data_IF_765763013374
#
_entry.id   IF_765763013374
#
_cell.length_a   1.000
_cell.length_b   1.000
_cell.length_c   1.000
_cell.angle_alpha   90.00
_cell.angle_beta   90.00
_cell.angle_gamma   90.00
#
_symmetry.space_group_name_H-M   'P 1'
#
loop_
_entity.id
_entity.type
_entity.pdbx_description
1 polymer ?
#
# COMPACT_ATOMS: atom_id res chain seq x y z
N UNK A 1 10.86 1.27 -2.04
CA UNK A 1 9.78 1.88 -1.35
C UNK A 1 9.97 1.89 0.29
N UNK A 2 9.44 2.91 1.17
CA UNK A 2 9.72 2.92 2.51
C UNK A 2 8.96 2.33 3.66
N UNK A 3 8.11 1.72 2.94
CA UNK A 3 6.88 0.74 3.81
C UNK A 3 5.89 -0.44 3.27
N UNK A 4 5.79 -1.50 3.85
CA UNK A 4 5.08 -2.35 3.40
C UNK A 4 4.15 -3.08 4.36
N UNK A 5 2.91 -3.09 3.53
CA UNK A 5 1.73 -3.54 4.71
C UNK A 5 1.17 -4.83 3.91
N UNK A 6 1.37 -6.05 4.42
CA UNK A 6 1.04 -7.16 4.34
C UNK A 6 -0.47 -7.89 4.10
N UNK A 7 -1.38 -7.82 3.03
CA UNK A 7 -2.79 -8.48 3.05
C UNK A 7 -2.79 -9.93 3.19
N UNK A 8 -4.21 -10.04 3.28
CA UNK A 8 -4.20 -11.58 3.86
C UNK A 8 -3.65 -12.38 2.53
N UNK A 9 -3.97 -11.93 1.42
CA UNK A 9 -3.32 -13.11 0.10
C UNK A 9 -1.49 -12.64 0.01
N UNK A 10 -0.96 -13.54 0.24
CA UNK A 10 0.56 -13.26 0.49
C UNK A 10 1.42 -12.71 -0.87
N UNK A 11 0.40 -12.14 -2.38
CA UNK A 11 1.42 -11.76 -3.11
C UNK A 11 1.07 -10.33 -3.19
N UNK A 12 -0.06 -9.75 -2.44
CA UNK A 12 -0.84 -8.86 -2.28
C UNK A 12 -0.40 -7.83 -1.33
N UNK A 13 -0.01 -6.81 -1.51
CA UNK A 13 -0.09 -5.68 -0.11
C UNK A 13 0.03 -4.48 -0.78
N UNK A 14 -0.40 -3.30 0.57
CA UNK A 14 -0.60 -1.88 0.59
C UNK A 14 1.31 -1.29 0.54
N UNK A 15 1.53 -0.71 -0.22
CA UNK A 15 2.83 0.06 0.01
C UNK A 15 3.60 1.12 -0.82
N UNK A 16 4.61 1.72 -0.29
CA UNK A 16 5.51 2.72 -0.87
C UNK A 16 5.53 2.83 -1.99
N UNK A 17 5.66 4.17 -3.16
CA UNK A 17 5.99 4.05 -4.42
C UNK A 17 7.65 4.42 -4.78
N UNK A 18 8.34 3.88 -5.55
CA UNK A 18 10.04 4.70 -5.68
C UNK A 18 9.38 5.73 -6.69
N UNK A 19 8.55 5.84 -7.74
CA UNK A 19 7.91 7.14 -8.30
C UNK A 19 6.85 7.55 -8.17
N UNK A 20 6.84 8.27 -6.78
CA UNK A 20 5.48 8.83 -6.24
C UNK A 20 5.04 9.64 -7.54
N UNK A 21 5.26 10.75 -8.29
CA UNK A 21 4.41 10.89 -9.20
C UNK A 21 3.86 10.56 -9.97
N UNK A 22 4.15 8.69 -9.94
CA UNK A 22 3.09 7.96 -10.65
C UNK A 22 1.58 7.16 -10.06
N UNK A 23 1.25 8.01 -8.97
CA UNK A 23 0.33 7.37 -8.22
C UNK A 23 -0.48 7.54 -8.79
N UNK A 24 -1.65 6.59 -9.10
CA UNK A 24 -2.83 7.25 -10.16
C UNK A 24 -2.53 7.12 -11.22
N UNK A 25 -1.65 7.15 -11.99
CA UNK A 25 -1.22 6.99 -13.45
C UNK A 25 -0.44 5.81 -14.06
N UNK A 26 -0.41 5.21 -13.29
CA UNK A 26 0.40 3.77 -13.68
C UNK A 26 -0.62 2.50 -12.83
N UNK A 27 -1.33 1.62 -13.63
CA UNK A 27 -1.48 0.49 -12.49
C UNK A 27 -0.39 -0.30 -12.04
N UNK A 28 -0.65 -1.14 -11.08
CA UNK A 28 0.28 -2.25 -10.56
C UNK A 28 -1.05 -3.46 -10.71
N UNK A 29 0.54 -4.59 -11.17
CA UNK A 29 0.03 -5.94 -10.98
C UNK A 29 -0.82 -6.82 -9.98
N UNK A 30 -1.68 -5.94 -9.06
CA UNK A 30 -2.40 -5.79 -8.19
C UNK A 30 -2.25 -5.06 -6.61
N UNK A 31 -0.97 -4.84 -6.60
CA UNK A 31 -0.78 -3.88 -4.82
C UNK A 31 -1.33 -2.94 -5.20
N UNK A 32 -1.36 -2.09 -4.17
CA UNK A 32 -1.93 -0.64 -4.10
C UNK A 32 -1.03 0.44 -3.33
N UNK A 33 -0.74 1.24 -4.30
CA UNK A 33 0.57 2.32 -4.08
C UNK A 33 -0.13 3.43 -3.88
N UNK A 34 0.65 3.49 -2.65
CA UNK A 34 0.49 5.11 -1.51
C UNK A 34 1.87 6.03 -2.03
N UNK A 35 1.77 6.93 -1.74
CA UNK A 35 2.88 7.79 -1.68
C UNK A 35 3.45 7.51 -0.21
N UNK A 36 4.83 7.92 -0.31
CA UNK A 36 5.82 7.33 0.78
C UNK A 36 5.36 7.65 1.96
N UNK A 37 4.68 9.28 2.45
CA UNK A 37 4.14 9.25 3.43
C UNK A 37 2.98 8.80 3.85
N UNK A 38 2.12 8.83 2.70
CA UNK A 38 1.02 7.97 3.35
C UNK A 38 1.06 6.89 3.46
N UNK A 39 1.78 5.86 3.21
CA UNK A 39 1.71 4.39 3.65
C UNK A 39 2.62 4.56 5.31
N UNK A 40 3.40 4.99 5.02
CA UNK A 40 4.25 5.57 6.68
C UNK A 40 3.25 5.84 7.40
N UNK A 41 2.33 6.53 7.14
CA UNK A 41 1.26 7.31 8.31
C UNK A 41 0.19 6.00 8.60
N UNK A 42 -0.39 5.76 7.61
CA UNK A 42 -1.31 4.27 7.88
C UNK A 42 -0.59 3.31 8.66
N UNK A 43 0.98 3.13 8.38
CA UNK A 43 1.18 1.92 8.86
C UNK A 43 1.45 2.04 10.82
N UNK A 44 1.15 3.11 10.99
CA UNK A 44 1.48 3.70 12.38
C UNK A 44 0.10 3.86 12.75
N UNK A 45 -0.96 3.89 12.32
CA UNK A 45 -2.43 4.14 12.07
C UNK A 45 -3.39 2.35 12.43
N UNK A 46 -2.59 1.57 11.97
CA UNK A 46 -3.71 0.18 11.86
C UNK A 46 -2.67 -0.82 12.45
N UNK A 47 -3.66 -1.86 13.19
CA UNK A 47 -3.07 -2.77 13.88
C UNK A 47 -3.21 -4.00 12.26
N UNK A 48 -2.49 -5.50 12.57
CA UNK A 48 -2.90 -6.91 12.20
C UNK A 48 -4.16 -7.04 12.73
N UNK A 49 -4.91 -7.16 11.18
CA UNK A 49 -6.57 -7.77 11.51
C UNK A 49 -7.33 -6.94 10.86
N UNK A 50 -6.94 -5.91 10.54
CA UNK A 50 -7.80 -4.58 10.21
C UNK A 50 -8.09 -5.44 8.50
N UNK A 51 -9.73 -5.27 8.44
CA UNK A 51 -10.17 -5.69 7.38
C UNK A 51 -9.97 -4.73 6.16
N UNK A 52 -9.45 -5.31 5.26
CA UNK A 52 -9.19 -4.68 3.99
C UNK A 52 -10.57 -4.84 2.78
N UNK A 53 -10.98 -4.11 2.03
CA UNK A 53 -12.19 -4.16 1.27
C UNK A 53 -12.14 -3.55 -0.02
N UNK A 54 -12.09 -4.43 -0.95
CA UNK A 54 -12.04 -3.36 -2.74
C UNK A 54 -13.59 -3.64 -3.13
N UNK A 55 -13.81 -2.30 -3.55
CA UNK A 55 -14.50 -2.05 -4.36
C UNK A 55 -14.82 -1.33 -5.45
#
# INVERSE_FOLDING_TARGET
>A
MVSWIDLSDPTFGIHGAPEPDRIDKTGSDGCVRLTNWDVEELSKLISTGVPVQFI
#
